data_IF_077821302231
#
_entry.id   IF_077821302231
#
_cell.length_a   1.000
_cell.length_b   1.000
_cell.length_c   1.000
_cell.angle_alpha   90.00
_cell.angle_beta   90.00
_cell.angle_gamma   90.00
#
_symmetry.space_group_name_H-M   'P 1'
#
loop_
_entity.id
_entity.type
_entity.pdbx_description
1 polymer ?
#
# COMPACT_ATOMS: atom_id res chain seq x y z
N UNK A 1 0.83 4.63 24.06
CA UNK A 1 0.70 6.15 22.92
C UNK A 1 1.53 4.88 21.45
N UNK A 2 1.01 4.10 20.74
CA UNK A 2 1.45 3.78 19.60
C UNK A 2 1.15 3.93 18.22
N UNK A 3 -0.37 4.33 18.37
CA UNK A 3 -1.10 4.27 17.32
C UNK A 3 -0.81 5.54 16.52
N UNK A 4 -0.39 6.76 17.05
CA UNK A 4 -0.01 7.62 16.00
C UNK A 4 1.82 7.24 15.50
N UNK A 5 2.43 6.69 15.36
CA UNK A 5 3.27 6.21 15.08
C UNK A 5 3.00 5.48 13.71
N UNK A 6 1.86 4.56 13.42
CA UNK A 6 1.39 3.94 12.75
C UNK A 6 0.51 5.05 11.08
N UNK A 7 -0.03 6.03 12.19
CA UNK A 7 -0.76 7.06 10.67
C UNK A 7 0.61 7.88 10.00
N UNK A 8 1.31 8.48 10.84
CA UNK A 8 2.66 9.05 10.39
C UNK A 8 3.26 8.33 9.29
N UNK A 9 3.78 7.13 10.02
CA UNK A 9 4.31 5.97 8.87
C UNK A 9 3.33 6.27 7.53
N UNK A 10 2.34 5.45 7.47
CA UNK A 10 1.18 5.33 6.48
C UNK A 10 1.35 6.50 5.65
N UNK A 11 1.17 7.57 5.58
CA UNK A 11 0.96 9.01 5.33
C UNK A 11 2.04 8.98 4.08
N UNK A 12 3.46 8.88 5.08
CA UNK A 12 5.07 9.18 4.31
C UNK A 12 5.28 7.58 3.15
N UNK A 13 4.76 6.61 4.18
CA UNK A 13 4.62 5.81 2.86
C UNK A 13 4.29 5.62 1.30
N UNK A 14 2.69 6.37 1.41
CA UNK A 14 1.94 6.43 0.04
C UNK A 14 3.06 7.13 -0.32
N UNK A 15 3.71 8.44 0.27
CA UNK A 15 4.32 9.63 -0.33
C UNK A 15 5.46 9.00 -0.90
N UNK A 16 6.33 8.40 -0.69
CA UNK A 16 7.41 7.27 -1.25
C UNK A 16 7.06 6.39 -2.14
N UNK A 17 6.10 5.70 -2.64
CA UNK A 17 5.45 4.66 -3.11
C UNK A 17 4.81 5.68 -4.45
N UNK A 18 4.35 7.06 -4.12
CA UNK A 18 3.81 7.74 -5.16
C UNK A 18 4.86 8.77 -6.00
N UNK A 19 5.90 9.12 -5.64
CA UNK A 19 6.96 9.45 -5.75
C UNK A 19 7.90 8.73 -6.67
N UNK A 20 7.89 7.37 -6.70
CA UNK A 20 8.73 6.67 -7.14
C UNK A 20 7.97 6.06 -8.47
N UNK A 21 6.57 5.85 -8.18
CA UNK A 21 5.53 5.55 -9.61
C UNK A 21 6.29 7.24 -10.53
N UNK A 22 5.51 8.11 -9.89
CA UNK A 22 6.01 9.48 -10.69
C UNK A 22 7.78 9.96 -11.43
N UNK A 23 8.63 9.16 -10.78
CA UNK A 23 9.39 9.17 -10.99
C UNK A 23 9.89 8.13 -12.13
N UNK A 24 9.32 7.41 -12.69
CA UNK A 24 9.07 6.87 -13.75
C UNK A 24 9.73 5.20 -13.01
N UNK A 25 9.57 4.97 -12.05
CA UNK A 25 10.63 3.78 -11.50
C UNK A 25 9.72 2.35 -11.70
N UNK A 26 10.07 1.52 -13.14
CA UNK A 26 9.35 0.50 -13.60
C UNK A 26 9.18 -0.86 -12.50
N UNK A 27 7.85 -0.35 -12.13
CA UNK A 27 7.48 -1.58 -11.08
C UNK A 27 6.94 -2.95 -11.79
N UNK A 28 6.62 -3.04 -13.10
CA UNK A 28 6.04 -3.96 -13.79
C UNK A 28 7.16 -5.37 -13.56
N UNK A 29 8.24 -5.59 -13.16
CA UNK A 29 8.65 -6.89 -12.31
C UNK A 29 8.34 -7.14 -10.84
N UNK A 30 7.65 -6.70 -10.61
CA UNK A 30 7.36 -6.83 -9.16
C UNK A 30 5.46 -7.29 -9.13
N UNK A 31 5.34 -7.45 -7.61
CA UNK A 31 4.15 -7.80 -7.70
C UNK A 31 3.00 -6.48 -7.57
N UNK A 32 3.63 -5.34 -7.07
CA UNK A 32 2.90 -3.96 -7.15
C UNK A 32 1.71 -4.00 -7.95
N UNK A 33 1.80 -4.02 -9.43
CA UNK A 33 0.87 -3.36 -10.08
C UNK A 33 -0.08 -3.96 -10.30
N UNK A 34 -0.70 -5.39 -9.59
CA UNK A 34 -1.40 -6.22 -9.34
C UNK A 34 -2.23 -6.11 -8.20
N UNK A 35 -0.92 -6.34 -6.89
CA UNK A 35 -1.55 -6.07 -5.38
C UNK A 35 -1.67 -4.80 -4.86
N UNK A 36 -1.17 -3.90 -5.43
CA UNK A 36 -1.21 -2.17 -4.39
C UNK A 36 -2.38 -1.78 -5.03
N UNK A 37 -2.81 -1.74 -6.32
CA UNK A 37 -4.96 -1.59 -6.33
C UNK A 37 -5.82 -2.21 -5.62
N UNK A 38 -5.53 -3.46 -5.53
CA UNK A 38 -6.16 -4.28 -4.88
C UNK A 38 -6.12 -4.36 -3.19
N UNK A 39 -5.16 -3.84 -2.09
CA UNK A 39 -4.98 -3.39 -1.32
C UNK A 39 -5.73 -1.68 -0.91
N UNK A 40 -5.61 -0.99 -2.14
CA UNK A 40 -5.88 0.14 -1.54
C UNK A 40 -7.51 0.26 -1.80
N UNK A 41 -7.90 -0.74 -2.39
CA UNK A 41 -9.86 -0.90 -2.54
C UNK A 41 -10.06 -1.51 -0.85
N UNK A 42 -9.08 -2.55 -0.67
CA UNK A 42 -9.65 -3.20 0.55
C UNK A 42 -9.08 -1.81 1.70
N UNK A 43 -8.37 -1.49 1.66
CA UNK A 43 -8.42 -0.43 2.64
C UNK A 43 -9.24 0.94 3.05
N UNK A 44 -10.07 1.12 1.39
CA UNK A 44 -11.09 2.24 1.35
C UNK A 44 -12.19 1.45 1.86
N UNK A 45 -12.62 0.36 1.80
CA UNK A 45 -13.67 -0.57 2.58
C UNK A 45 -13.34 0.00 3.61
N UNK A 46 -12.75 -0.80 4.12
CA UNK A 46 -12.03 -0.88 6.00
C UNK A 46 -11.99 0.37 6.26
N UNK A 47 -11.69 1.97 5.81
CA UNK A 47 -12.06 3.41 6.40
C UNK A 47 -13.54 3.47 6.12
N UNK A 48 -14.17 2.97 4.97
CA UNK A 48 -15.36 3.41 4.64
C UNK A 48 -16.53 2.50 5.65
N UNK A 49 -16.08 1.62 6.29
CA UNK A 49 -16.77 0.59 7.78
C UNK A 49 -16.44 1.73 8.70
N UNK A 50 -15.64 2.50 8.91
CA UNK A 50 -15.69 3.53 9.92
C UNK A 50 -16.11 4.85 9.48
N UNK A 51 -16.85 4.99 8.54
CA UNK A 51 -17.55 6.08 8.73
C UNK A 51 -17.43 7.11 7.18
N UNK A 52 -16.04 6.61 6.83
CA UNK A 52 -15.54 7.51 5.88
C UNK A 52 -16.65 7.34 4.09
N UNK A 53 -15.91 7.68 3.09
CA UNK A 53 -16.30 7.88 1.81
C UNK A 53 -15.55 7.90 0.66
N UNK A 54 -14.72 7.03 0.28
CA UNK A 54 -13.69 6.98 0.04
C UNK A 54 -14.51 6.00 -1.80
N UNK A 55 -14.23 6.77 -2.86
CA UNK A 55 -14.63 6.09 -4.12
C UNK A 55 -13.74 6.00 -4.94
N UNK A 56 -13.46 5.14 -5.42
CA UNK A 56 -11.99 4.37 -6.25
C UNK A 56 -12.93 4.48 -8.04
N UNK A 57 -12.59 5.12 -8.71
CA UNK A 57 -12.81 5.16 -10.46
C UNK A 57 -11.89 4.94 -11.11
N UNK A 58 -10.32 5.27 -11.01
CA UNK A 58 -9.04 4.40 -11.43
C UNK A 58 -9.10 3.67 -11.35
N UNK A 59 -8.29 2.87 -12.28
CA UNK A 59 -7.80 1.30 -12.10
C UNK A 59 -6.34 1.22 -12.34
N UNK A 60 -5.55 0.12 -11.75
CA UNK A 60 -3.81 -0.30 -12.00
C UNK A 60 -3.65 0.89 -11.08
N UNK A 61 -2.50 1.07 -11.35
CA UNK A 61 -1.55 2.16 -10.57
C UNK A 61 -2.43 3.40 -10.21
N UNK A 62 -3.18 4.22 -11.34
CA UNK A 62 -3.94 5.15 -10.95
C UNK A 62 -4.33 5.11 -9.95
N UNK A 63 -5.16 3.98 -9.02
CA UNK A 63 -5.99 4.17 -8.29
C UNK A 63 -5.24 4.08 -6.85
N UNK A 64 -4.06 4.38 -6.55
CA UNK A 64 -3.57 4.97 -5.30
C UNK A 64 -2.97 6.77 -5.55
N UNK A 65 -2.68 7.06 -6.79
CA UNK A 65 -2.86 8.26 -7.03
C UNK A 65 -4.36 8.74 -6.53
N UNK A 66 -5.59 8.49 -7.06
CA UNK A 66 -6.76 8.85 -6.58
C UNK A 66 -7.20 8.54 -5.39
N UNK A 67 -6.29 7.32 -4.65
CA UNK A 67 -6.81 7.59 -2.78
C UNK A 67 -6.25 8.27 -2.54
N UNK A 68 -4.93 8.97 -2.59
CA UNK A 68 -4.40 9.44 -2.08
C UNK A 68 -4.70 11.08 -1.89
N UNK A 69 -5.12 11.79 -3.49
CA UNK A 69 -5.85 13.06 -3.55
C UNK A 69 -7.43 12.73 -2.46
N UNK A 70 -7.88 11.93 -2.52
CA UNK A 70 -9.04 11.72 -1.63
C UNK A 70 -8.50 12.19 0.17
N UNK A 71 -7.49 11.07 0.32
CA UNK A 71 -7.37 10.96 1.68
C UNK A 71 -6.16 12.39 2.10
N UNK A 72 -5.62 13.15 1.35
CA UNK A 72 -5.07 14.50 1.62
C UNK A 72 -6.19 15.63 1.80
N UNK A 73 -7.52 15.24 1.28
CA UNK A 73 -8.51 15.58 1.33
C UNK A 73 -9.30 16.02 3.30
N UNK A 74 -8.93 15.13 3.21
CA UNK A 74 -9.68 14.70 4.39
C UNK A 74 -8.71 13.88 5.67
N UNK A 75 -7.22 14.37 5.61
CA UNK A 75 -6.36 13.48 6.32
C UNK A 75 -6.34 13.48 8.13
N UNK A 76 -6.96 14.40 8.60
CA UNK A 76 -6.99 14.53 10.06
C UNK A 76 -8.44 13.44 10.38
N UNK A 77 -9.31 13.47 9.67
CA UNK A 77 -10.87 12.99 9.47
C UNK A 77 -10.37 11.24 9.66
N UNK A 78 -9.90 11.19 8.64
CA UNK A 78 -9.20 9.57 8.50
C UNK A 78 -8.35 8.89 9.57
N UNK A 79 -7.38 9.70 9.63
CA UNK A 79 -6.51 9.48 11.15
C UNK A 79 -7.70 9.18 12.05
N UNK A 80 -8.07 10.08 12.24
CA UNK A 80 -9.64 9.26 13.48
C UNK A 80 -10.16 8.42 13.63
N UNK A 81 -10.41 8.47 12.44
CA UNK A 81 -11.01 6.87 11.86
C UNK A 81 -10.56 5.73 11.93
N UNK A 82 -8.93 6.01 11.36
CA UNK A 82 -7.94 4.74 11.88
C UNK A 82 -7.90 4.35 13.30
N UNK A 83 -7.46 5.60 13.79
CA UNK A 83 -7.12 5.66 15.27
C UNK A 83 -8.62 4.45 15.80
N UNK A 84 -9.68 5.34 15.81
CA UNK A 84 -11.11 4.23 16.11
C UNK A 84 -11.20 3.11 15.46
N UNK A 85 -11.15 2.97 14.85
CA UNK A 85 -10.97 1.15 14.50
C UNK A 85 -9.74 0.38 15.01
N UNK A 86 -8.38 0.96 15.39
CA UNK A 86 -7.88 0.06 16.25
C UNK A 86 -7.66 -0.19 17.19
N UNK A 87 -8.93 0.99 17.84
CA UNK A 87 -9.17 0.83 19.28
C UNK A 87 -10.25 -0.21 19.77
N UNK A 88 -10.99 -0.14 18.81
CA UNK A 88 -12.32 -1.10 18.84
C UNK A 88 -11.52 -2.86 18.30
N UNK A 89 -12.05 -3.23 19.36
CA UNK A 89 -11.58 -4.78 19.95
C UNK A 89 -12.64 -5.60 19.39
N UNK A 90 -13.60 -5.42 18.94
CA UNK A 90 -15.02 -6.43 18.84
C UNK A 90 -15.56 -6.09 16.76
N UNK A 91 -15.35 -4.86 16.24
CA UNK A 91 -15.48 -4.50 14.94
C UNK A 91 -14.92 -5.73 13.99
N UNK A 92 -15.96 -6.18 13.45
CA UNK A 92 -16.34 -7.12 12.27
C UNK A 92 -16.83 -6.68 10.97
N UNK A 93 -15.73 -7.19 10.42
CA UNK A 93 -16.09 -6.43 8.65
C UNK A 93 -16.66 -7.81 7.90
N UNK A 94 -17.52 -8.24 7.17
CA UNK A 94 -17.88 -9.09 5.83
C UNK A 94 -17.09 -8.78 5.05
N UNK A 95 -16.10 -9.89 4.58
CA UNK A 95 -15.61 -10.21 3.57
C UNK A 95 -16.21 -11.73 2.18
N UNK A 96 -15.41 -11.99 1.67
CA UNK A 96 -15.97 -13.34 0.89
C UNK A 96 -15.76 -14.42 1.54
N UNK A 97 -14.82 -14.48 2.07
CA UNK A 97 -13.86 -15.10 2.93
C UNK A 97 -15.28 -15.74 4.17
N UNK A 98 -15.58 -14.66 5.17
CA UNK A 98 -16.16 -14.83 5.84
C UNK A 98 -16.15 -13.45 7.20
N UNK A 99 -16.48 -13.68 7.93
CA UNK A 99 -15.95 -12.13 9.32
C UNK A 99 -14.64 -12.18 9.78
N UNK A 100 -13.85 -11.20 9.48
CA UNK A 100 -12.94 -10.69 10.07
C UNK A 100 -12.77 -9.45 10.67
N UNK A 101 -11.97 -9.22 12.02
CA UNK A 101 -11.90 -8.02 12.58
C UNK A 101 -11.30 -7.19 11.70
N UNK A 102 -12.31 -6.02 11.81
CA UNK A 102 -11.60 -4.76 11.14
C UNK A 102 -10.38 -4.32 11.31
N UNK A 103 -9.52 -4.38 12.65
CA UNK A 103 -8.86 -3.74 12.81
C UNK A 103 -7.98 -4.49 12.46
N UNK A 104 -7.71 -6.05 12.28
CA UNK A 104 -6.53 -6.39 11.52
C UNK A 104 -6.76 -6.24 10.17
N UNK A 105 -8.15 -5.78 9.44
CA UNK A 105 -8.06 -5.60 8.17
C UNK A 105 -7.60 -4.22 7.95
N UNK A 106 -7.07 -3.57 8.54
CA UNK A 106 -6.52 -2.20 9.08
C UNK A 106 -5.04 -2.57 8.78
N UNK A 107 -4.25 -3.04 9.62
CA UNK A 107 -3.11 -3.42 10.06
C UNK A 107 -2.62 -3.86 8.86
N UNK A 108 -2.78 -4.86 8.29
CA UNK A 108 -2.45 -6.19 6.97
C UNK A 108 -2.20 -4.56 6.15
N UNK A 109 -3.06 -4.15 6.09
CA UNK A 109 -2.81 -2.89 4.74
C UNK A 109 -1.87 -1.87 5.18
N UNK A 110 -1.52 -1.54 7.04
CA UNK A 110 -0.79 -0.75 7.20
C UNK A 110 0.41 -1.44 6.99
N UNK A 111 1.01 -2.62 7.35
CA UNK A 111 2.13 -3.33 7.27
C UNK A 111 2.16 -3.53 5.43
N UNK A 112 1.39 -3.20 4.99
CA UNK A 112 1.66 -4.01 3.36
C UNK A 112 2.05 -2.41 2.72
N UNK A 113 1.59 -1.49 3.09
CA UNK A 113 2.02 -0.11 2.33
C UNK A 113 3.83 0.22 3.09
N UNK A 114 3.67 -0.57 4.21
CA UNK A 114 5.06 -0.29 5.00
C UNK A 114 5.89 -1.01 3.88
N UNK A 115 5.53 -2.06 3.56
CA UNK A 115 6.85 -3.41 2.65
C UNK A 115 6.86 -2.86 1.20
N UNK A 116 5.71 -2.14 0.45
CA UNK A 116 5.60 -1.46 -0.94
C UNK A 116 6.71 -0.42 -0.62
N UNK A 117 6.48 0.73 0.16
CA UNK A 117 7.19 1.63 0.13
C UNK A 117 9.06 1.13 0.32
N UNK A 118 9.15 -0.13 0.99
CA UNK A 118 10.99 -0.46 1.31
C UNK A 118 11.12 -0.78 0.00
N UNK A 119 10.34 -1.89 -0.58
CA UNK A 119 10.75 -2.24 -2.29
C UNK A 119 10.60 -1.59 -2.85
N UNK A 120 10.31 -0.32 -2.86
CA UNK A 120 10.18 0.72 -3.79
C UNK A 120 11.50 1.44 -3.77
N UNK A 121 11.85 1.92 -2.30
CA UNK A 121 13.13 2.48 -2.02
C UNK A 121 14.42 1.75 -2.43
N UNK A 122 14.56 0.39 -2.11
CA UNK A 122 15.76 -1.10 -2.39
C UNK A 122 15.43 -0.88 -4.05
N UNK A 123 14.59 -0.44 -5.15
CA UNK A 123 14.44 -0.75 -6.23
C UNK A 123 15.65 0.99 -6.77
N UNK A 124 14.75 2.02 -6.03
CA UNK A 124 15.55 3.04 -6.60
C UNK A 124 16.83 2.82 -6.37
N UNK A 125 17.37 2.71 -4.94
CA UNK A 125 18.93 2.51 -4.58
C UNK A 125 19.69 1.87 -5.73
N UNK A 126 18.94 0.29 -5.92
CA UNK A 126 19.74 -0.63 -7.24
C UNK A 126 20.10 0.36 -8.53
N UNK A 127 18.59 1.24 -8.85
CA UNK A 127 18.40 1.70 -10.22
C UNK A 127 19.88 3.23 -10.16
N UNK A 128 19.77 3.77 -8.55
CA UNK A 128 20.87 4.94 -9.02
C UNK A 128 22.13 4.38 -8.70
N UNK A 129 22.30 3.02 -8.39
CA UNK A 129 23.57 2.21 -8.62
C UNK A 129 23.88 1.90 -10.00
N UNK A 130 23.38 1.66 -10.42
CA UNK A 130 23.95 0.98 -12.05
C UNK A 130 23.55 -0.16 -12.22
N UNK A 131 22.82 -0.75 -10.94
CA UNK A 131 22.75 -2.19 -10.94
C UNK A 131 22.06 -2.76 -12.38
N UNK A 132 22.47 -4.07 -12.39
CA UNK A 132 22.02 -4.89 -13.78
C UNK A 132 20.58 -4.93 -13.36
N UNK A 133 19.05 -5.15 -14.42
CA UNK A 133 18.13 -5.80 -14.51
C UNK A 133 18.12 -7.05 -13.60
N UNK A 134 17.59 -7.00 -12.55
CA UNK A 134 17.19 -8.76 -12.08
C UNK A 134 16.36 -9.75 -12.53
N UNK A 135 16.43 -9.44 -14.23
CA UNK A 135 16.29 -10.80 -14.83
C UNK A 135 17.44 -11.63 -15.29
N UNK A 136 18.53 -11.35 -14.75
CA UNK A 136 19.67 -12.15 -15.24
C UNK A 136 20.57 -12.75 -14.33
N UNK A 137 20.43 -12.21 -13.08
CA UNK A 137 20.73 -13.54 -11.82
C UNK A 137 20.55 -15.08 -11.96
N UNK A 138 20.01 -15.61 -12.84
CA UNK A 138 19.63 -16.90 -12.81
C UNK A 138 20.81 -17.80 -12.67
N UNK A 139 21.76 -18.90 -12.36
CA UNK A 139 22.50 -19.31 -12.25
C UNK A 139 22.36 -20.88 -13.06
N UNK A 140 21.94 -19.97 -14.75
CA UNK A 140 21.39 -20.86 -15.98
C UNK A 140 22.43 -20.98 -17.27
N UNK A 141 22.93 -20.16 -17.06
CA UNK A 141 24.31 -20.23 -18.46
C UNK A 141 25.50 -21.40 -17.84
N UNK A 142 25.56 -21.83 -17.73
CA UNK A 142 26.56 -22.84 -17.25
C UNK A 142 26.19 -24.59 -18.41
N UNK A 143 24.98 -25.04 -18.64
CA UNK A 143 24.79 -26.01 -19.54
C UNK A 143 24.64 -26.13 -20.56
N UNK A 144 25.74 -25.55 -21.62
CA UNK A 144 25.27 -25.73 -23.14
C UNK A 144 26.49 -25.74 -23.53
N UNK A 145 27.47 -26.88 -23.65
CA UNK A 145 28.46 -26.99 -24.64
C UNK A 145 28.27 -28.67 -24.22
#
# INVERSE_FOLDING_TARGET
MEAAGYYQQFERNVRIILDALDAGLNVRTTHLPTSLPIEVYVLCEVLNQGGEHFRLTTQGLDTIREFAAQYLQHESATEATMRRILEDKKAMMRTPEGRVLTKEMLIRRLEFFNEAARLVNVMRTQHALGSPPQSRSGNGIALQK
#
